data_IF_577914158306
#
_entry.id   IF_577914158306
#
_cell.length_a   1.000
_cell.length_b   1.000
_cell.length_c   1.000
_cell.angle_alpha   90.00
_cell.angle_beta   90.00
_cell.angle_gamma   90.00
#
_symmetry.space_group_name_H-M   'P 1'
#
loop_
_entity.id
_entity.type
_entity.pdbx_description
1 polymer ?
#
# COMPACT_ATOMS: atom_id res chain seq x y z
N UNK A 1 -29.88 -14.99 8.75
CA UNK A 1 -29.63 -14.21 9.78
C UNK A 1 -28.52 -14.33 11.00
N UNK A 2 -27.75 -14.10 11.13
CA UNK A 2 -26.60 -14.29 11.97
C UNK A 2 -26.00 -13.36 12.89
N UNK A 3 -25.73 -13.12 14.32
CA UNK A 3 -26.20 -12.11 14.89
C UNK A 3 -24.57 -11.47 14.90
N UNK A 4 -24.69 -9.96 14.90
CA UNK A 4 -23.49 -9.62 15.31
C UNK A 4 -22.31 -9.57 16.53
N UNK A 5 -21.22 -9.20 16.10
CA UNK A 5 -20.29 -9.11 16.93
C UNK A 5 -20.45 -8.90 18.51
N UNK A 6 -20.08 -9.41 19.45
CA UNK A 6 -20.25 -8.64 20.48
C UNK A 6 -19.04 -9.57 20.82
N UNK A 7 -17.95 -9.56 21.57
CA UNK A 7 -16.92 -9.97 21.68
C UNK A 7 -16.62 -9.68 23.05
N UNK A 8 -17.52 -10.68 24.64
CA UNK A 8 -17.35 -10.06 25.97
C UNK A 8 -16.14 -10.15 26.14
N UNK A 9 -15.45 -8.49 27.02
CA UNK A 9 -14.53 -8.84 28.07
C UNK A 9 -14.72 -9.52 29.23
N UNK A 10 -13.74 -10.49 29.75
CA UNK A 10 -14.27 -11.09 31.14
C UNK A 10 -13.17 -11.10 31.57
N UNK A 11 -13.64 -10.31 32.68
CA UNK A 11 -12.76 -9.39 33.69
C UNK A 11 -12.78 -10.10 34.96
N UNK A 12 -11.36 -10.57 34.77
CA UNK A 12 -10.93 -11.12 36.38
C UNK A 12 -10.86 -10.90 37.51
N UNK A 13 -11.77 -10.21 38.36
CA UNK A 13 -11.31 -9.90 39.34
C UNK A 13 -10.67 -10.42 40.49
N UNK A 14 -9.44 -9.99 40.93
CA UNK A 14 -8.69 -11.33 42.05
C UNK A 14 -8.46 -10.52 43.13
N UNK A 15 -8.99 -11.05 44.56
CA UNK A 15 -9.41 -10.00 46.02
C UNK A 15 -8.01 -10.10 46.56
N UNK A 16 -7.31 -8.94 46.78
CA UNK A 16 -6.68 -8.71 47.64
C UNK A 16 -6.56 -8.77 49.16
N UNK A 17 -6.67 -10.03 49.72
CA UNK A 17 -7.00 -10.03 51.22
C UNK A 17 -5.25 -9.53 52.04
N UNK A 18 -6.12 -8.87 52.92
CA UNK A 18 -5.33 -7.66 53.76
C UNK A 18 -4.33 -8.51 55.15
N UNK A 19 -3.27 -8.65 54.57
CA UNK A 19 -2.39 -8.53 56.46
C UNK A 19 -1.47 -7.57 56.82
N UNK A 20 -2.06 -6.56 57.39
CA UNK A 20 -1.23 -6.47 58.72
C UNK A 20 -0.06 -6.56 59.29
N UNK A 21 1.25 -6.33 59.00
CA UNK A 21 2.24 -6.35 59.65
C UNK A 21 3.38 -5.40 59.89
N UNK A 22 3.24 -4.98 61.20
CA UNK A 22 3.65 -4.08 61.77
C UNK A 22 5.05 -4.67 62.19
N UNK A 23 6.54 -4.04 61.88
CA UNK A 23 7.82 -4.20 62.46
C UNK A 23 8.82 -2.83 62.53
N UNK A 24 9.01 -2.72 63.82
CA UNK A 24 10.10 -1.51 64.12
C UNK A 24 11.04 -1.21 63.19
N UNK A 25 11.23 -0.09 63.53
CA UNK A 25 12.45 1.18 63.48
C UNK A 25 13.94 0.09 63.10
N UNK A 26 14.82 0.52 62.29
CA UNK A 26 15.88 0.47 62.18
C UNK A 26 16.57 1.59 61.31
N UNK A 27 17.11 3.21 61.97
CA UNK A 27 17.80 3.54 61.07
C UNK A 27 19.20 3.93 60.55
N UNK A 28 19.26 3.10 59.70
CA UNK A 28 21.04 3.10 58.80
C UNK A 28 20.81 4.81 57.83
N UNK A 29 22.10 5.27 57.99
CA UNK A 29 21.79 6.52 56.94
C UNK A 29 22.89 6.16 56.12
N UNK A 30 22.25 5.50 55.27
CA UNK A 30 23.44 5.47 53.93
C UNK A 30 23.09 6.34 52.85
N UNK A 31 24.19 7.44 52.51
CA UNK A 31 23.65 7.84 51.53
C UNK A 31 23.59 7.03 50.01
N UNK A 32 22.68 7.50 49.03
CA UNK A 32 22.78 6.82 47.84
C UNK A 32 23.86 7.12 46.80
N UNK A 33 24.39 6.81 46.40
CA UNK A 33 25.46 7.40 45.09
C UNK A 33 24.34 7.90 44.29
N UNK A 34 24.63 8.82 43.06
CA UNK A 34 24.40 9.62 42.28
C UNK A 34 23.93 8.77 41.25
N UNK A 35 23.06 8.50 40.66
CA UNK A 35 23.07 7.66 39.56
C UNK A 35 22.19 8.73 38.92
N UNK A 36 23.42 9.24 37.88
CA UNK A 36 22.67 9.86 36.82
C UNK A 36 22.18 9.09 35.85
N UNK A 37 20.76 9.31 36.03
CA UNK A 37 19.57 8.92 35.28
C UNK A 37 20.21 8.87 33.81
N UNK A 38 20.60 7.89 33.01
CA UNK A 38 20.74 7.88 31.86
C UNK A 38 19.56 7.03 31.50
N UNK A 39 18.60 8.24 30.98
CA UNK A 39 17.48 8.07 30.51
C UNK A 39 17.94 7.14 28.35
N UNK A 40 17.62 5.85 28.83
CA UNK A 40 17.19 5.39 28.14
C UNK A 40 16.62 5.61 27.27
N UNK A 41 16.63 6.56 26.02
CA UNK A 41 15.18 6.88 25.12
C UNK A 41 15.24 5.58 24.48
N UNK A 42 14.38 4.97 24.75
CA UNK A 42 13.49 3.89 24.61
C UNK A 42 12.80 4.63 22.66
N UNK A 43 14.04 4.38 21.88
CA UNK A 43 12.79 4.81 20.25
C UNK A 43 11.64 4.02 20.35
N UNK A 44 10.63 4.39 19.95
CA UNK A 44 9.45 3.97 19.97
C UNK A 44 9.57 2.71 19.17
N UNK A 45 9.54 1.65 19.31
CA UNK A 45 9.12 0.41 18.75
C UNK A 45 8.38 0.52 17.32
N UNK A 46 9.16 0.81 16.25
CA UNK A 46 8.29 0.79 15.11
C UNK A 46 7.87 -0.62 15.11
N UNK A 47 6.81 -0.47 14.60
CA UNK A 47 5.57 -1.91 14.62
C UNK A 47 5.73 -2.29 13.68
N UNK A 48 6.88 -3.17 13.98
CA UNK A 48 7.40 -4.30 12.43
C UNK A 48 5.65 -4.41 12.10
N UNK A 49 5.64 -4.87 10.77
CA UNK A 49 4.87 -5.35 10.13
C UNK A 49 4.88 -6.94 10.56
N UNK A 50 3.24 -7.19 11.01
CA UNK A 50 2.69 -8.55 11.81
C UNK A 50 2.03 -9.66 10.93
N UNK A 51 1.73 -10.83 11.26
CA UNK A 51 0.30 -11.69 10.97
C UNK A 51 -0.71 -11.62 11.64
N UNK A 52 -0.61 -10.62 13.15
CA UNK A 52 -1.47 -10.56 13.70
C UNK A 52 -3.39 -10.70 13.42
N UNK A 53 -3.07 -9.58 11.82
CA UNK A 53 -4.56 -9.62 11.82
C UNK A 53 -4.78 -11.25 11.23
N UNK A 54 -3.54 -11.75 10.23
CA UNK A 54 -4.14 -12.73 9.55
C UNK A 54 -4.63 -14.23 10.90
N UNK A 55 -3.73 -14.13 11.78
CA UNK A 55 -3.91 -14.97 12.91
C UNK A 55 -5.30 -14.71 13.44
N UNK A 56 -5.82 -13.64 13.75
CA UNK A 56 -6.90 -13.45 14.33
C UNK A 56 -8.00 -13.55 13.73
N UNK A 57 -7.94 -13.32 12.20
CA UNK A 57 -8.80 -14.07 11.50
C UNK A 57 -9.05 -15.36 11.14
N UNK A 58 -7.97 -16.45 10.91
CA UNK A 58 -7.94 -17.56 11.20
C UNK A 58 -8.15 -18.17 12.57
N UNK A 59 -8.62 -17.92 13.64
CA UNK A 59 -9.30 -17.86 15.06
C UNK A 59 -10.58 -18.13 14.91
N UNK A 60 -11.27 -17.07 14.13
CA UNK A 60 -12.57 -17.18 13.56
C UNK A 60 -13.22 -17.81 12.76
N UNK A 61 -12.60 -18.76 12.00
CA UNK A 61 -12.51 -19.79 11.21
C UNK A 61 -12.27 -19.58 9.58
N UNK A 62 -11.75 -18.43 9.56
CA UNK A 62 -11.24 -17.93 8.18
C UNK A 62 -10.21 -18.56 7.67
N UNK A 63 -10.22 -18.88 6.44
CA UNK A 63 -8.80 -19.79 6.02
C UNK A 63 -7.94 -19.04 4.80
N UNK A 64 -9.14 -18.24 4.04
CA UNK A 64 -8.12 -17.56 2.57
C UNK A 64 -8.00 -16.45 2.77
N UNK A 65 -7.23 -15.40 3.54
CA UNK A 65 -7.63 -14.61 4.13
C UNK A 65 -6.36 -13.74 2.83
N UNK A 66 -7.06 -12.57 1.81
CA UNK A 66 -6.53 -11.79 1.28
C UNK A 66 -6.16 -10.71 1.48
N UNK A 67 -5.03 -10.14 1.27
CA UNK A 67 -4.30 -8.70 2.00
C UNK A 67 -4.43 -7.88 0.25
N UNK A 68 -5.29 -6.59 0.53
CA UNK A 68 -5.64 -5.68 -0.83
C UNK A 68 -4.57 -4.35 -0.37
N UNK A 69 -3.86 -3.93 -1.56
CA UNK A 69 -3.69 -2.64 -1.53
C UNK A 69 -3.28 -2.21 -3.16
N UNK A 70 -3.34 -0.82 -3.10
CA UNK A 70 -2.70 0.27 -4.51
C UNK A 70 -1.79 1.01 -4.25
N UNK A 71 -1.26 1.42 -5.80
CA UNK A 71 -0.24 2.44 -5.69
C UNK A 71 -0.20 3.12 -6.94
N UNK A 72 0.30 4.40 -6.78
CA UNK A 72 -0.28 5.26 -7.94
C UNK A 72 -1.37 6.63 -7.73
N UNK A 73 -2.07 6.50 -6.67
CA UNK A 73 -3.37 7.08 -6.33
C UNK A 73 -3.13 8.50 -6.82
N UNK A 74 -2.24 9.43 -6.01
CA UNK A 74 -1.93 10.59 -5.86
C UNK A 74 -0.57 11.14 -6.79
N UNK A 75 -0.59 10.11 -8.05
CA UNK A 75 0.02 10.45 -9.34
C UNK A 75 -0.34 11.26 -10.03
N UNK A 76 0.31 12.26 -11.25
CA UNK A 76 -0.80 13.05 -12.14
C UNK A 76 -0.57 12.16 -13.47
N UNK A 77 0.01 11.02 -13.90
CA UNK A 77 0.67 10.21 -15.12
C UNK A 77 -0.03 8.41 -14.93
N UNK A 78 -0.59 7.73 -15.45
CA UNK A 78 -0.67 6.39 -16.23
C UNK A 78 -1.45 5.60 -14.71
N UNK A 79 -1.85 4.48 -15.06
CA UNK A 79 -2.97 3.94 -14.07
C UNK A 79 -2.54 3.82 -12.51
N UNK A 80 -4.08 3.78 -11.71
CA UNK A 80 -3.90 2.86 -10.66
C UNK A 80 -3.46 2.05 -10.39
N UNK A 81 -2.62 0.90 -9.79
CA UNK A 81 -2.11 -0.27 -10.00
C UNK A 81 -2.89 -1.26 -8.17
N UNK A 82 -3.70 -1.88 -8.04
CA UNK A 82 -4.07 -2.43 -7.06
C UNK A 82 -3.43 -4.12 -6.85
N UNK A 83 -3.30 -4.58 -5.91
CA UNK A 83 -2.59 -6.01 -5.89
C UNK A 83 -3.99 -6.67 -5.03
N UNK A 84 -4.19 -8.18 -5.06
CA UNK A 84 -4.35 -9.08 -3.79
C UNK A 84 -3.50 -10.26 -3.71
N UNK A 85 -3.31 -10.27 -2.05
CA UNK A 85 -2.50 -11.87 -2.11
C UNK A 85 -3.13 -12.36 -1.11
N UNK A 86 -3.24 -14.02 -1.55
CA UNK A 86 -3.66 -14.52 -0.18
C UNK A 86 -1.68 -15.17 0.03
N UNK A 87 -1.47 -15.00 1.13
CA UNK A 87 -0.22 -15.68 1.99
C UNK A 87 -0.44 -17.02 2.37
N UNK A 88 0.60 -18.00 1.77
CA UNK A 88 0.72 -19.09 2.33
C UNK A 88 1.20 -19.50 3.61
N UNK A 89 0.30 -19.91 4.92
CA UNK A 89 0.99 -19.88 6.18
C UNK A 89 2.07 -20.58 6.95
N UNK A 90 1.90 -21.28 5.82
CA UNK A 90 3.08 -22.56 6.07
C UNK A 90 4.51 -22.59 5.20
N UNK A 91 4.59 -21.15 4.35
CA UNK A 91 6.11 -20.37 3.69
C UNK A 91 6.16 -18.95 4.19
N UNK A 92 6.85 -18.67 5.22
CA UNK A 92 6.94 -17.34 5.47
C UNK A 92 8.02 -16.99 4.72
N UNK A 93 7.67 -15.34 4.34
CA UNK A 93 8.35 -14.44 3.40
C UNK A 93 8.33 -13.57 4.65
N UNK A 94 10.29 -13.48 4.73
CA UNK A 94 10.98 -12.68 5.55
C UNK A 94 10.96 -11.19 5.22
N UNK A 95 11.13 -10.25 5.72
CA UNK A 95 10.97 -8.53 5.24
C UNK A 95 9.70 -7.69 4.73
N UNK A 96 8.88 -8.47 4.66
CA UNK A 96 7.46 -7.83 4.33
C UNK A 96 7.45 -6.65 5.15
N UNK A 97 7.27 -5.50 4.53
CA UNK A 97 6.98 -4.17 5.30
C UNK A 97 6.63 -3.35 4.69
N UNK A 98 6.13 -2.17 4.95
CA UNK A 98 5.32 -0.95 4.39
C UNK A 98 6.67 -0.90 2.66
N UNK A 99 6.16 -0.65 1.61
CA UNK A 99 6.68 -1.02 0.76
C UNK A 99 7.43 0.75 0.30
N UNK A 100 7.28 1.53 0.76
CA UNK A 100 7.54 2.55 0.77
C UNK A 100 8.86 3.03 1.25
N UNK A 101 9.05 2.13 2.28
CA UNK A 101 10.61 1.77 3.46
C UNK A 101 11.62 0.79 2.53
N UNK A 102 11.15 0.37 1.68
CA UNK A 102 11.80 -0.63 1.18
C UNK A 102 12.78 -0.03 -0.27
N UNK A 103 13.94 -0.62 -0.30
CA UNK A 103 14.26 0.08 -1.47
C UNK A 103 14.38 -1.21 -2.83
N UNK A 104 14.15 -0.46 -3.43
CA UNK A 104 13.61 -0.51 -5.44
C UNK A 104 14.11 -2.23 -5.43
N UNK A 105 15.30 -2.09 -5.23
CA UNK A 105 15.78 -3.99 -5.58
C UNK A 105 15.60 -4.90 -4.73
N UNK A 106 14.96 -4.61 -3.16
CA UNK A 106 14.84 -5.18 -2.35
C UNK A 106 13.46 -5.65 -2.63
N UNK A 107 12.28 -4.56 -3.40
CA UNK A 107 11.10 -4.49 -3.50
C UNK A 107 11.03 -5.85 -4.26
N UNK A 108 11.83 -5.39 -5.81
CA UNK A 108 12.06 -6.82 -6.71
C UNK A 108 11.66 -8.10 -5.92
N UNK A 109 13.07 -7.88 -5.43
CA UNK A 109 13.30 -9.77 -4.74
C UNK A 109 12.27 -10.01 -4.02
N UNK A 110 11.72 -9.22 -3.35
CA UNK A 110 10.18 -9.53 -2.50
C UNK A 110 8.81 -9.96 -3.19
N UNK A 111 8.98 -9.17 -4.49
CA UNK A 111 7.82 -9.68 -5.22
C UNK A 111 8.05 -10.91 -5.78
N UNK A 112 8.84 -11.22 -6.29
CA UNK A 112 9.23 -12.41 -6.62
C UNK A 112 9.09 -13.55 -5.69
N UNK A 113 9.40 -13.49 -4.63
CA UNK A 113 9.05 -14.42 -3.47
C UNK A 113 7.82 -14.76 -3.64
N UNK A 114 7.11 -13.49 -3.45
CA UNK A 114 5.54 -13.13 -3.84
C UNK A 114 4.92 -14.18 -4.33
N UNK A 115 5.24 -14.03 -5.75
CA UNK A 115 4.64 -14.60 -6.37
C UNK A 115 4.78 -16.05 -6.60
N UNK A 116 6.13 -16.68 -6.09
CA UNK A 116 7.03 -17.70 -6.23
C UNK A 116 5.62 -18.95 -4.80
N UNK A 117 5.31 -18.06 -3.62
CA UNK A 117 5.21 -18.64 -2.63
C UNK A 117 3.47 -18.62 -2.14
N UNK A 118 2.97 -17.48 -2.44
CA UNK A 118 1.63 -17.23 -2.22
C UNK A 118 0.70 -18.06 -2.65
N UNK A 119 -0.26 -18.49 -1.87
CA UNK A 119 -1.15 -19.27 -2.63
C UNK A 119 -2.17 -19.04 -4.10
N UNK A 120 -2.18 -17.63 -3.95
CA UNK A 120 -2.95 -17.13 -4.84
C UNK A 120 -2.63 -15.15 -5.27
N UNK A 121 -2.13 -14.70 -5.99
CA UNK A 121 -1.98 -13.57 -6.74
C UNK A 121 -2.67 -12.92 -7.69
N UNK A 122 -2.96 -11.56 -7.81
CA UNK A 122 -3.61 -10.59 -8.87
C UNK A 122 -3.06 -9.53 -8.93
N UNK A 123 -2.84 -8.65 -10.15
CA UNK A 123 -2.44 -7.28 -10.08
C UNK A 123 -3.45 -6.68 -11.12
N UNK A 124 -4.12 -6.10 -10.40
CA UNK A 124 -5.37 -5.07 -11.29
C UNK A 124 -4.96 -3.67 -11.65
N UNK A 125 -5.51 -2.82 -12.88
CA UNK A 125 -4.97 -1.64 -12.87
C UNK A 125 -6.49 -0.96 -13.44
N UNK A 126 -6.38 0.26 -13.40
CA UNK A 126 -7.51 1.12 -14.22
C UNK A 126 -6.36 2.40 -14.27
N UNK A 127 -7.02 2.98 -15.70
CA UNK A 127 -6.26 3.60 -16.65
C UNK A 127 -6.46 5.09 -16.22
N UNK A 128 -5.87 5.88 -16.93
CA UNK A 128 -5.88 7.94 -16.64
C UNK A 128 -7.45 8.06 -16.76
N UNK A 129 -7.85 7.41 -18.08
CA UNK A 129 -9.15 8.02 -18.93
C UNK A 129 -10.67 7.32 -17.61
N UNK A 130 -10.06 6.66 -17.36
CA UNK A 130 -11.39 5.97 -16.21
C UNK A 130 -10.96 6.40 -14.86
N UNK A 131 -10.09 6.66 -14.39
CA UNK A 131 -9.67 7.96 -13.38
C UNK A 131 -10.34 8.94 -13.39
N UNK A 132 -10.25 9.85 -15.12
CA UNK A 132 -10.87 11.12 -14.64
C UNK A 132 -12.41 10.81 -14.71
N UNK A 133 -12.85 9.69 -15.60
CA UNK A 133 -14.57 9.23 -15.67
C UNK A 133 -15.18 9.24 -13.98
N UNK A 134 -14.63 8.57 -13.21
CA UNK A 134 -14.97 7.99 -12.08
C UNK A 134 -14.42 8.68 -11.31
N UNK A 135 -13.62 9.32 -10.49
CA UNK A 135 -12.79 9.86 -9.77
C UNK A 135 -11.61 8.35 -9.31
N UNK A 136 -10.48 9.39 -8.79
CA UNK A 136 -9.37 8.22 -8.43
C UNK A 136 -9.97 7.29 -6.92
N UNK A 137 -10.83 7.73 -6.05
CA UNK A 137 -11.27 6.57 -4.98
C UNK A 137 -12.17 5.57 -5.84
N UNK A 138 -12.85 5.88 -6.38
CA UNK A 138 -13.85 5.20 -7.56
C UNK A 138 -12.31 3.58 -8.38
N UNK A 139 -12.04 4.73 -8.72
CA UNK A 139 -11.05 3.71 -9.67
C UNK A 139 -10.11 2.96 -8.94
N UNK A 140 -9.70 3.53 -7.51
CA UNK A 140 -8.86 2.46 -6.82
C UNK A 140 -9.64 1.33 -6.03
N UNK A 141 -10.89 1.33 -5.88
CA UNK A 141 -12.11 0.55 -5.22
C UNK A 141 -12.24 -0.36 -6.62
N UNK A 142 -12.23 -0.27 -7.69
CA UNK A 142 -12.58 -0.55 -8.85
C UNK A 142 -11.20 -1.72 -9.36
N UNK A 143 -9.97 -1.19 -9.47
CA UNK A 143 -8.61 -1.60 -9.37
C UNK A 143 -8.63 -3.17 -8.41
N UNK A 144 -8.89 -2.42 -7.06
CA UNK A 144 -8.72 -3.93 -6.06
C UNK A 144 -9.84 -4.82 -6.07
N UNK A 145 -11.53 -4.29 -6.58
CA UNK A 145 -12.01 -5.57 -7.11
C UNK A 145 -11.98 -6.61 -7.75
N UNK A 146 -11.37 -5.97 -8.77
CA UNK A 146 -10.53 -6.89 -9.64
C UNK A 146 -9.64 -7.47 -9.80
N UNK A 147 -8.72 -6.94 -8.82
CA UNK A 147 -8.03 -8.32 -8.07
C UNK A 147 -7.96 -9.02 -7.58
N UNK A 148 -9.18 -8.78 -6.81
CA UNK A 148 -9.90 -9.92 -5.75
C UNK A 148 -10.39 -10.85 -6.54
N UNK A 149 -11.65 -10.57 -7.79
CA UNK A 149 -12.13 -11.05 -8.87
C UNK A 149 -11.34 -12.06 -9.49
N UNK A 150 -10.03 -11.91 -10.10
CA UNK A 150 -9.15 -12.63 -11.00
C UNK A 150 -8.11 -13.56 -9.86
N UNK A 151 -8.53 -13.23 -8.54
CA UNK A 151 -7.70 -14.53 -8.23
C UNK A 151 -8.01 -16.12 -8.22
N UNK A 152 -6.57 -16.73 -8.52
CA UNK A 152 -6.92 -18.11 -8.82
C UNK A 152 -7.88 -19.15 -7.85
N UNK A 153 -7.78 -18.64 -6.75
CA UNK A 153 -8.64 -18.97 -5.13
C UNK A 153 -9.11 -17.44 -4.60
N UNK A 154 -10.29 -18.13 -4.65
CA UNK A 154 -11.41 -16.94 -4.20
C UNK A 154 -10.74 -16.83 -2.65
N UNK A 155 -10.75 -15.90 -1.85
CA UNK A 155 -10.89 -15.36 -0.54
C UNK A 155 -12.09 -15.62 0.14
N UNK A 156 -11.58 -15.62 1.55
CA UNK A 156 -13.33 -16.08 2.52
C UNK A 156 -13.34 -14.87 3.55
N UNK A 157 -11.97 -14.21 3.42
CA UNK A 157 -11.43 -12.84 4.19
C UNK A 157 -11.31 -12.06 3.39
N UNK A 158 -10.85 -10.69 3.85
CA UNK A 158 -10.17 -9.29 2.75
C UNK A 158 -9.51 -8.79 4.30
N UNK A 159 -8.29 -8.03 4.20
CA UNK A 159 -7.37 -7.34 4.49
C UNK A 159 -7.02 -6.67 3.79
N UNK A 160 -7.81 -4.85 4.09
CA UNK A 160 -7.78 -3.97 2.57
C UNK A 160 -7.24 -2.70 3.64
N UNK A 161 -6.10 -2.17 3.09
CA UNK A 161 -5.91 -0.45 3.57
C UNK A 161 -6.93 0.39 3.09
N UNK A 162 -7.02 0.41 4.36
CA UNK A 162 -7.96 2.37 4.66
C UNK A 162 -9.29 2.64 3.62
N UNK A 163 -9.81 1.08 2.99
CA UNK A 163 -11.60 1.32 2.19
C UNK A 163 -11.82 0.03 2.19
N UNK A 164 -12.86 0.05 1.96
CA UNK A 164 -14.18 -0.91 1.74
C UNK A 164 -14.45 -1.47 0.25
N UNK A 165 -14.94 -2.70 0.38
CA UNK A 165 -15.16 -2.71 -1.68
C UNK A 165 -16.66 -3.74 -1.56
N UNK A 166 -17.21 -3.06 -2.64
CA UNK A 166 -18.58 -3.54 -2.35
C UNK A 166 -18.91 -5.22 -3.08
N UNK A 167 -17.90 -5.80 -2.06
CA UNK A 167 -17.59 -7.44 -2.37
C UNK A 167 -18.75 -8.24 -1.27
N UNK A 168 -19.24 -9.12 -1.50
CA UNK A 168 -20.16 -10.08 -0.75
C UNK A 168 -19.18 -10.82 -0.07
N UNK A 169 -18.28 -10.63 0.60
CA UNK A 169 -16.60 -11.21 1.20
C UNK A 169 -16.71 -10.53 2.15
N UNK A 170 -16.47 -10.86 3.57
CA UNK A 170 -15.86 -10.29 5.11
C UNK A 170 -14.79 -9.92 5.01
N UNK A 171 -14.84 -8.52 5.23
CA UNK A 171 -13.45 -7.50 5.34
C UNK A 171 -13.50 -7.01 6.31
N UNK A 172 -12.18 -5.98 6.72
CA UNK A 172 -11.67 -5.52 7.38
C UNK A 172 -10.64 -3.91 7.31
N UNK A 173 -11.10 -3.41 6.75
CA UNK A 173 -10.20 -2.14 6.64
C UNK A 173 -8.92 -2.03 7.84
N UNK A 174 -8.11 -1.77 7.18
CA UNK A 174 -7.01 -1.20 8.64
C UNK A 174 -6.26 -0.01 7.84
N UNK A 175 -6.39 1.29 8.77
CA UNK A 175 -5.63 2.43 8.21
C UNK A 175 -4.28 2.47 8.69
N UNK A 176 -3.39 2.69 7.65
CA UNK A 176 -2.13 2.22 7.80
C UNK A 176 -1.40 0.41 7.55
N UNK A 177 -2.66 -0.18 6.64
CA UNK A 177 -2.57 -1.69 6.48
C UNK A 177 -1.27 -2.34 6.66
N UNK A 178 -0.51 -1.72 5.52
CA UNK A 178 0.95 -2.02 4.75
C UNK A 178 2.07 -2.11 5.74
N UNK A 179 1.88 -1.17 6.75
CA UNK A 179 2.67 -0.96 7.63
C UNK A 179 2.71 -2.22 8.88
N UNK A 180 1.07 -3.22 8.95
CA UNK A 180 0.26 -3.47 9.87
C UNK A 180 0.37 -5.36 9.56
N UNK A 181 0.16 -5.40 8.55
CA UNK A 181 -0.74 -6.73 7.97
C UNK A 181 0.38 -6.69 6.91
N UNK A 182 0.93 -8.43 7.30
CA UNK A 182 1.72 -9.14 6.02
C UNK A 182 0.99 -9.28 4.39
N UNK A 183 0.26 -9.53 4.93
CA UNK A 183 -0.64 -9.75 3.77
C UNK A 183 -0.98 -8.61 2.66
N UNK A 184 -1.21 -7.13 3.61
CA UNK A 184 -1.12 -5.93 2.81
C UNK A 184 0.15 -5.43 2.45
N UNK A 185 0.84 -5.56 2.93
CA UNK A 185 2.10 -5.33 2.84
C UNK A 185 2.61 -6.17 1.40
N UNK A 186 2.61 -7.23 1.40
CA UNK A 186 2.92 -8.51 0.29
C UNK A 186 2.00 -7.72 -1.12
N UNK A 187 1.06 -7.36 -0.88
CA UNK A 187 -0.04 -6.79 -1.83
C UNK A 187 0.23 -5.12 -2.17
N UNK A 188 1.10 -4.32 -1.29
CA UNK A 188 1.76 -3.40 -1.50
C UNK A 188 3.00 -3.36 -2.74
N UNK A 189 3.34 -4.23 -2.19
CA UNK A 189 4.77 -4.51 -2.68
C UNK A 189 4.79 -4.71 -4.44
N UNK A 190 3.55 -6.05 -4.69
CA UNK A 190 3.56 -5.97 -5.88
C UNK A 190 2.62 -5.14 -6.59
N UNK A 191 1.77 -4.30 -6.13
CA UNK A 191 1.20 -2.96 -6.62
C UNK A 191 2.32 -2.02 -7.32
N UNK A 192 3.17 -1.70 -6.19
CA UNK A 192 4.26 -1.17 -6.75
C UNK A 192 5.53 -1.58 -7.40
N UNK A 193 5.40 -2.64 -7.47
CA UNK A 193 7.01 -3.40 -8.52
C UNK A 193 6.20 -2.71 -10.21
N UNK A 194 4.81 -3.53 -9.78
CA UNK A 194 4.44 -3.60 -11.65
C UNK A 194 3.89 -2.05 -11.66
N UNK A 195 3.64 -1.18 -10.83
CA UNK A 195 3.63 0.07 -11.26
C UNK A 195 4.78 0.80 -11.75
N UNK A 196 5.53 0.55 -10.94
CA UNK A 196 7.17 1.25 -10.82
C UNK A 196 7.99 0.86 -12.67
N UNK A 197 7.34 -0.45 -13.20
CA UNK A 197 7.76 -1.54 -14.37
C UNK A 197 7.11 -0.91 -15.20
N UNK A 198 5.66 -0.44 -15.43
CA UNK A 198 5.08 0.56 -16.11
C UNK A 198 5.45 2.42 -16.02
N UNK A 199 6.00 2.23 -15.18
CA UNK A 199 6.46 4.23 -15.26
C UNK A 199 7.83 3.59 -15.62
N UNK A 200 8.18 2.87 -15.66
CA UNK A 200 9.38 2.68 -16.75
C UNK A 200 9.38 2.68 -18.39
N UNK A 201 8.37 1.73 -18.92
CA UNK A 201 8.14 1.53 -20.08
C UNK A 201 7.58 3.02 -20.94
N UNK A 202 6.79 3.49 -19.99
CA UNK A 202 6.03 4.97 -20.41
C UNK A 202 7.55 6.55 -20.27
N UNK A 203 8.11 6.02 -19.68
CA UNK A 203 9.75 6.51 -19.81
C UNK A 203 10.43 6.55 -21.38
N UNK A 204 9.90 5.21 -21.63
CA UNK A 204 10.30 5.09 -23.35
C UNK A 204 9.58 5.93 -24.35
N UNK A 205 8.66 5.80 -24.01
CA UNK A 205 7.64 6.25 -24.80
C UNK A 205 7.31 8.29 -24.88
N UNK A 206 7.54 8.58 -23.21
CA UNK A 206 7.29 9.89 -22.80
C UNK A 206 8.81 10.05 -22.20
N UNK A 207 9.62 10.50 -22.34
CA UNK A 207 10.72 10.73 -21.93
C UNK A 207 11.37 11.82 -20.81
N UNK A 208 10.71 12.88 -21.61
CA UNK A 208 10.09 14.60 -21.23
C UNK A 208 9.60 14.39 -20.25
N UNK A 209 8.91 13.61 -19.37
CA UNK A 209 8.19 13.80 -18.25
C UNK A 209 9.09 13.22 -16.83
N UNK A 210 9.92 12.86 -17.38
CA UNK A 210 10.75 11.62 -16.80
C UNK A 210 10.44 11.18 -14.99
N UNK A 211 9.43 9.90 -16.25
CA UNK A 211 8.39 9.33 -15.55
C UNK A 211 9.36 8.23 -14.55
N UNK A 212 10.46 7.78 -15.42
CA UNK A 212 11.69 6.67 -14.84
C UNK A 212 11.97 6.90 -13.54
N UNK A 213 12.34 8.39 -13.34
CA UNK A 213 12.61 8.87 -11.82
C UNK A 213 10.94 9.22 -10.98
N UNK A 214 10.59 9.89 -11.46
CA UNK A 214 9.26 10.62 -10.69
C UNK A 214 8.41 9.73 -10.57
N UNK A 215 7.70 8.68 -11.35
CA UNK A 215 6.70 7.91 -11.39
C UNK A 215 5.48 8.35 -11.24
N UNK A 216 5.76 9.49 -12.34
CA UNK A 216 4.81 9.59 -12.86
C UNK A 216 4.08 10.84 -10.88
N UNK A 217 4.84 10.99 -10.64
CA UNK A 217 4.11 11.83 -9.54
C UNK A 217 4.56 13.65 -9.50
N UNK A 218 3.64 14.23 -8.80
CA UNK A 218 3.91 15.54 -9.42
C UNK A 218 5.18 16.45 -8.63
N UNK A 219 6.61 16.05 -9.17
CA UNK A 219 7.55 15.92 -8.34
C UNK A 219 7.88 18.03 -9.58
N UNK A 220 8.63 18.89 -9.35
CA UNK A 220 8.93 20.43 -9.47
C UNK A 220 9.67 20.08 -11.43
N UNK A 221 10.58 18.69 -11.54
CA UNK A 221 10.43 18.43 -12.76
C UNK A 221 9.44 17.73 -13.82
N UNK A 222 8.69 17.28 -12.87
CA UNK A 222 7.13 16.74 -13.65
C UNK A 222 6.15 17.72 -13.64
N UNK A 223 6.00 18.81 -13.11
CA UNK A 223 5.22 20.18 -13.55
C UNK A 223 6.35 20.99 -13.90
N UNK A 224 7.21 21.28 -14.32
CA UNK A 224 7.96 21.95 -15.30
C UNK A 224 8.19 21.47 -17.02
N UNK A 225 7.95 20.23 -16.75
CA UNK A 225 7.73 19.25 -18.07
C UNK A 225 5.85 19.21 -18.21
N UNK A 226 5.14 19.32 -17.62
CA UNK A 226 4.11 19.77 -18.16
C UNK A 226 3.79 20.90 -18.38
N UNK A 227 4.34 22.53 -18.08
CA UNK A 227 4.09 23.26 -18.56
C UNK A 227 4.72 23.44 -19.95
N UNK A 228 6.45 22.97 -19.90
CA UNK A 228 6.61 22.94 -21.13
C UNK A 228 6.54 22.24 -22.43
N UNK A 229 5.59 21.22 -22.28
CA UNK A 229 5.17 20.28 -23.13
C UNK A 229 3.66 20.26 -23.10
N UNK A 230 3.06 19.94 -22.41
CA UNK A 230 1.83 20.16 -21.92
C UNK A 230 1.39 18.58 -21.66
N UNK A 231 0.22 18.38 -21.27
CA UNK A 231 -0.06 17.12 -20.62
C UNK A 231 0.26 15.80 -21.92
N UNK A 232 -0.25 14.71 -21.74
CA UNK A 232 -0.56 13.93 -22.64
C UNK A 232 -1.24 13.21 -22.39
N UNK A 233 -2.14 11.97 -23.91
CA UNK A 233 -3.51 11.37 -22.90
C UNK A 233 -3.19 10.78 -22.21
N UNK A 234 -1.80 10.18 -21.37
CA UNK A 234 -1.93 9.18 -20.19
C UNK A 234 -1.84 9.77 -18.97
N UNK A 235 -1.76 11.58 -19.09
CA UNK A 235 -2.22 12.35 -17.68
C UNK A 235 -3.50 12.37 -17.16
N UNK A 236 -3.43 12.55 -15.80
CA UNK A 236 -5.08 12.62 -15.32
C UNK A 236 -5.66 14.29 -15.52
N UNK A 237 -6.26 14.17 -16.66
CA UNK A 237 -6.90 15.72 -16.96
C UNK A 237 -7.83 16.31 -15.41
N UNK A 238 -8.24 15.20 -14.78
CA UNK A 238 -9.25 15.50 -13.59
C UNK A 238 -8.61 16.28 -12.16
N UNK A 239 -7.49 15.99 -12.22
CA UNK A 239 -6.07 16.32 -11.25
C UNK A 239 -5.65 17.86 -11.74
N UNK A 240 -6.08 18.75 -10.81
CA UNK A 240 -5.82 20.06 -10.56
C UNK A 240 -4.37 20.42 -11.63
N UNK A 241 -3.13 19.88 -11.25
CA UNK A 241 -2.11 20.51 -11.50
C UNK A 241 -1.84 20.06 -13.39
N UNK A 242 -2.22 19.00 -13.76
CA UNK A 242 -2.74 18.43 -15.14
C UNK A 242 -3.88 19.61 -15.61
N UNK A 243 -4.58 20.06 -14.86
CA UNK A 243 -6.06 20.98 -15.88
C UNK A 243 -5.38 22.13 -15.79
N UNK A 244 -4.45 22.61 -14.77
CA UNK A 244 -3.64 24.26 -14.52
C UNK A 244 -3.05 23.94 -16.05
N UNK A 245 -2.01 23.06 -16.40
CA UNK A 245 -1.47 22.79 -17.78
C UNK A 245 -1.76 23.07 -18.75
N UNK A 246 -2.94 22.19 -19.19
CA UNK A 246 -4.08 22.44 -20.34
C UNK A 246 -4.35 23.88 -20.47
N UNK A 247 -4.53 24.62 -19.68
CA UNK A 247 -4.98 26.40 -19.72
C UNK A 247 -3.79 27.07 -20.26
N UNK A 248 -2.49 26.81 -19.71
CA UNK A 248 -1.31 26.80 -20.01
C UNK A 248 -0.83 26.90 -21.70
N UNK A 249 -1.42 25.71 -22.30
CA UNK A 249 -1.55 25.39 -23.48
C UNK A 249 -1.73 25.53 -24.47
N UNK A 250 -2.99 26.11 -24.19
CA UNK A 250 -4.46 26.57 -25.14
C UNK A 250 -3.73 28.08 -25.32
N UNK A 251 -3.14 28.93 -24.60
CA UNK A 251 -2.53 30.33 -24.37
C UNK A 251 -0.97 30.69 -25.52
N UNK A 252 -0.74 29.21 -25.36
CA UNK A 252 0.89 29.03 -26.26
C UNK A 252 0.34 28.63 -27.69
N UNK A 253 0.61 29.11 -28.95
CA UNK A 253 0.17 28.39 -30.36
C UNK A 253 1.19 26.99 -30.43
N UNK A 254 0.28 25.95 -30.71
CA UNK A 254 0.96 24.79 -30.66
C UNK A 254 1.62 24.88 -31.93
N UNK A 255 3.18 24.24 -31.21
CA UNK A 255 3.92 23.52 -32.24
C UNK A 255 3.05 21.89 -32.69
N UNK A 256 2.74 21.61 -33.20
CA UNK A 256 2.42 19.67 -33.33
C UNK A 256 4.15 19.04 -33.05
N UNK A 257 3.40 18.28 -32.13
CA UNK A 257 4.67 17.26 -31.78
C UNK A 257 4.89 16.27 -33.00
N UNK A 258 6.43 15.97 -33.20
CA UNK A 258 6.05 15.13 -34.54
C UNK A 258 6.21 13.51 -34.09
N UNK A 259 5.25 13.45 -35.16
CA UNK A 259 4.59 12.19 -35.30
C UNK A 259 5.66 11.33 -34.86
N UNK A 260 6.45 10.16 -33.80
CA UNK A 260 7.19 9.20 -34.60
C UNK A 260 6.52 8.35 -35.82
N UNK A 261 7.26 8.05 -36.32
CA UNK A 261 6.66 7.03 -37.86
C UNK A 261 6.26 5.48 -36.98
N UNK A 262 4.91 4.87 -36.83
CA UNK A 262 4.94 3.50 -36.34
C UNK A 262 5.74 2.76 -37.04
N UNK A 263 6.59 1.79 -36.44
CA UNK A 263 7.45 1.22 -36.02
C UNK A 263 6.42 0.00 -37.69
N UNK A 264 7.26 -0.21 -38.55
CA UNK A 264 6.53 -1.02 -39.55
C UNK A 264 6.81 -2.58 -39.50
N UNK A 265 5.71 -3.20 -39.89
CA UNK A 265 5.35 -4.78 -39.16
C UNK A 265 6.67 -5.74 -39.94
N UNK A 266 7.79 -6.61 -39.22
CA UNK A 266 8.71 -6.93 -39.96
C UNK A 266 8.15 -8.35 -41.00
N UNK A 267 8.68 -8.06 -42.55
CA UNK A 267 8.34 -9.47 -43.11
C UNK A 267 8.68 -11.06 -42.16
N UNK A 268 7.77 -11.35 -43.13
CA UNK A 268 7.35 -12.96 -42.89
C UNK A 268 9.18 -13.54 -43.13
#
# INVERSE_FOLDING_TARGET
MRPGWVCGARDLLFAAGRHNFKLRHYLFFFSPPNFSALALKFAPMTRLCSSRHERAARQCGWQRIAGLDEAGRGSLFGPVVAAAVILNPRRRIVGLDDSKKLAPERREILAERIQQHAVAWHVAQVDARSIDAWNIYQASRRAMSEAVTLLSVTPDFLLIDAMRLDLLIEQKPLIKGDARSVSIAAASILAKVERDRLMRSYHEQYPQYGLASNKGYGTPEHLAALRAYGPSPLHRYSFAPVREACCWAAGATQQPLPLHPAAAPSPA
#
